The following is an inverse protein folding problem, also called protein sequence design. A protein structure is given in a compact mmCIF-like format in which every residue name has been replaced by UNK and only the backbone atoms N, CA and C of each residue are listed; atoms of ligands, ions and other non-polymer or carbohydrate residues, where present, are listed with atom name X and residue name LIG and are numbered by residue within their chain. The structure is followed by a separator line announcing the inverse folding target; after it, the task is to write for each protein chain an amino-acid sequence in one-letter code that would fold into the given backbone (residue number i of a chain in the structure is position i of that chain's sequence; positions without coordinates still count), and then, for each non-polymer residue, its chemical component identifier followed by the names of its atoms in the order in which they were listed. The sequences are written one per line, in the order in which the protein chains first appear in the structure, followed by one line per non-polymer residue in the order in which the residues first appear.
data_IF_284070591579
#
_entry.id   IF_284070591579
#
_cell.length_a   1.000
_cell.length_b   1.000
_cell.length_c   1.000
_cell.angle_alpha   90.00
_cell.angle_beta   90.00
_cell.angle_gamma   90.00
#
_symmetry.space_group_name_H-M   'P 1'
#
loop_
_entity.id
_entity.type
_entity.pdbx_description
1 polymer ?
#
# COMPACT_ATOMS: atom_id res chain seq x y z
N UNK A 1 7.21 20.20 2.16
CA UNK A 1 6.90 20.03 3.88
C UNK A 1 6.64 18.48 3.72
N UNK A 2 6.95 17.94 5.31
CA UNK A 2 6.53 16.19 5.22
C UNK A 2 4.94 16.89 6.02
N UNK A 3 4.81 15.21 5.41
CA UNK A 3 3.01 15.30 6.10
C UNK A 3 2.87 15.10 7.23
N UNK A 4 1.46 16.03 8.04
CA UNK A 4 1.36 15.52 9.41
C UNK A 4 1.01 13.39 9.43
N UNK A 5 0.79 13.35 10.95
CA UNK A 5 0.41 12.31 11.07
C UNK A 5 -1.24 11.41 10.95
N UNK A 6 -1.86 12.60 10.56
CA UNK A 6 -3.16 12.31 10.41
C UNK A 6 -3.73 12.41 9.07
N UNK A 7 -2.97 13.24 8.33
CA UNK A 7 -2.81 12.95 6.71
C UNK A 7 -1.91 11.48 6.32
N UNK A 8 -1.24 11.05 7.04
CA UNK A 8 -0.05 9.48 6.86
C UNK A 8 -1.82 8.51 7.34
N UNK A 9 -2.46 8.95 8.41
CA UNK A 9 -3.43 7.65 8.81
C UNK A 9 -4.35 7.67 7.43
N UNK A 10 -4.64 9.27 7.23
CA UNK A 10 -6.18 8.81 6.47
C UNK A 10 -6.01 8.43 5.41
N UNK A 11 -4.75 8.27 4.41
CA UNK A 11 -4.34 7.94 3.43
C UNK A 11 -3.92 6.30 3.97
N UNK A 12 -3.50 6.23 4.73
CA UNK A 12 -3.47 4.76 5.24
C UNK A 12 -5.04 3.70 5.24
N UNK A 13 -5.90 4.39 5.95
CA UNK A 13 -7.01 3.96 6.06
C UNK A 13 -7.91 3.62 4.97
N UNK A 14 -7.78 5.00 4.00
CA UNK A 14 -8.29 4.72 2.45
C UNK A 14 -7.52 3.63 1.80
N UNK A 15 -6.16 3.49 1.64
CA UNK A 15 -5.38 2.05 1.00
C UNK A 15 -5.82 0.83 1.85
N UNK A 16 -6.56 1.14 3.05
CA UNK A 16 -7.13 -0.18 4.10
C UNK A 16 -8.01 -0.39 3.29
N UNK A 17 -8.95 0.33 3.31
CA UNK A 17 -10.25 0.31 2.83
C UNK A 17 -9.92 -0.36 1.59
N UNK A 18 -9.35 0.05 0.12
CA UNK A 18 -9.17 -0.48 -1.23
C UNK A 18 -8.80 -2.32 -1.06
N UNK A 19 -7.72 -2.17 0.40
CA UNK A 19 -7.79 -3.74 0.47
C UNK A 19 -8.64 -4.58 0.66
N UNK A 20 -9.41 -4.23 1.78
CA UNK A 20 -10.45 -4.90 2.18
C UNK A 20 -11.94 -5.39 0.88
N UNK A 21 -12.02 -3.82 0.38
CA UNK A 21 -13.12 -3.42 -0.86
C UNK A 21 -12.32 -5.23 -2.21
N UNK A 22 -11.27 -4.90 -2.22
CA UNK A 22 -10.65 -6.37 -2.68
C UNK A 22 -10.72 -7.58 -2.50
N UNK A 23 -11.02 -8.10 -1.00
CA UNK A 23 -10.93 -8.91 -0.42
C UNK A 23 -9.50 -9.48 0.02
N UNK A 24 -8.67 -8.85 0.28
CA UNK A 24 -7.35 -9.23 -0.24
C UNK A 24 -6.45 -8.96 1.16
N UNK A 25 -7.48 -8.60 2.35
CA UNK A 25 -6.59 -7.97 3.72
C UNK A 25 -6.30 -9.23 4.62
N UNK A 26 -6.78 -10.39 4.13
CA UNK A 26 -6.46 -11.74 4.89
C UNK A 26 -5.55 -12.42 4.15
N UNK A 27 -4.61 -12.13 2.84
CA UNK A 27 -3.51 -12.41 2.54
C UNK A 27 -2.24 -12.32 3.01
N UNK A 28 -1.44 -13.49 3.68
CA UNK A 28 -0.28 -13.01 4.58
C UNK A 28 0.54 -12.08 3.90
N UNK A 29 0.74 -11.80 2.69
CA UNK A 29 1.54 -10.82 1.83
C UNK A 29 0.84 -9.47 2.05
N UNK A 30 -0.35 -9.31 2.65
CA UNK A 30 -0.80 -7.95 2.89
C UNK A 30 -0.49 -7.52 3.97
N UNK A 31 0.07 -8.85 5.35
CA UNK A 31 0.49 -8.37 6.23
C UNK A 31 1.40 -7.58 6.31
N UNK A 32 2.39 -8.03 5.36
CA UNK A 32 3.78 -7.21 5.44
C UNK A 32 3.78 -5.67 5.18
N UNK A 33 2.96 -5.53 4.56
CA UNK A 33 1.96 -4.50 3.41
C UNK A 33 1.59 -3.30 4.39
N UNK A 34 0.99 -3.92 5.92
CA UNK A 34 0.29 -3.18 6.89
C UNK A 34 1.31 -3.18 7.95
N UNK A 35 2.71 -3.50 8.25
CA UNK A 35 3.57 -3.37 8.56
C UNK A 35 4.32 -1.97 8.07
N UNK A 36 4.55 -1.84 7.19
CA UNK A 36 5.24 -0.89 6.37
C UNK A 36 4.08 0.15 6.39
N UNK A 37 2.72 0.07 6.50
CA UNK A 37 1.60 0.90 5.81
C UNK A 37 2.18 1.76 7.83
N UNK A 38 1.52 1.37 8.65
CA UNK A 38 2.27 1.57 10.24
C UNK A 38 3.22 2.37 11.01
N UNK A 39 4.66 1.89 10.03
CA UNK A 39 5.86 2.47 10.38
C UNK A 39 6.02 3.93 9.55
N UNK A 40 4.53 3.35 8.12
CA UNK A 40 4.76 5.02 7.73
C UNK A 40 4.07 5.60 8.59
N UNK A 41 2.91 5.38 9.17
CA UNK A 41 1.91 6.82 9.64
C UNK A 41 2.91 6.90 10.97
N UNK A 42 3.70 5.99 11.82
CA UNK A 42 4.35 6.41 13.21
C UNK A 42 5.53 7.16 12.79
N UNK A 43 6.79 6.46 11.86
CA UNK A 43 7.48 7.76 11.73
C UNK A 43 7.74 8.38 10.70
N UNK A 44 7.02 8.17 9.61
CA UNK A 44 7.11 8.99 8.55
C UNK A 44 7.90 8.54 7.30
N UNK A 45 7.99 7.01 7.62
CA UNK A 45 9.18 6.59 6.69
C UNK A 45 8.31 6.21 4.87
N UNK A 46 9.32 7.18 4.25
CA UNK A 46 8.71 6.72 2.66
C UNK A 46 8.81 5.60 2.40
N UNK A 47 8.26 5.00 1.40
CA UNK A 47 8.32 3.51 0.84
C UNK A 47 7.94 3.26 -0.43
N UNK A 48 8.20 2.81 -1.51
CA UNK A 48 7.47 2.13 -2.46
C UNK A 48 8.13 0.70 -2.50
N UNK A 49 7.44 -0.40 -3.02
CA UNK A 49 8.09 -1.56 -3.69
C UNK A 49 6.36 -2.35 -4.62
N UNK A 50 6.69 -3.89 -4.71
CA UNK A 50 6.15 -4.46 -5.19
C UNK A 50 5.95 -6.08 -4.71
N UNK A 51 4.92 -6.66 -4.28
CA UNK A 51 4.39 -7.23 -3.28
C UNK A 51 3.72 -8.39 -4.70
N UNK A 52 4.18 -9.82 -4.56
CA UNK A 52 3.72 -10.11 -6.07
C UNK A 52 3.22 -11.60 -4.93
N UNK A 53 1.44 -11.58 -5.31
CA UNK A 53 0.55 -12.56 -4.49
C UNK A 53 0.12 -13.75 -5.62
N UNK A 54 0.43 -14.96 -5.66
CA UNK A 54 -0.23 -16.10 -6.44
C UNK A 54 -1.46 -16.11 -6.24
N UNK A 55 -2.29 -16.19 -5.02
CA UNK A 55 -3.48 -16.27 -4.36
C UNK A 55 -4.61 -15.53 -5.41
N UNK A 56 -4.04 -14.39 -5.89
CA UNK A 56 -4.69 -13.47 -6.92
C UNK A 56 -4.00 -13.01 -8.13
N UNK A 57 -3.13 -13.67 -8.51
CA UNK A 57 -1.91 -14.21 -9.63
C UNK A 57 -1.78 -12.35 -10.22
N UNK A 58 -1.36 -11.61 -9.10
CA UNK A 58 -1.22 -9.57 -9.19
C UNK A 58 -0.30 -9.37 -8.36
N UNK A 59 0.35 -8.46 -9.23
CA UNK A 59 1.30 -7.50 -8.16
C UNK A 59 0.64 -6.62 -7.54
N UNK A 60 0.96 -6.52 -6.16
CA UNK A 60 0.90 -5.61 -5.53
C UNK A 60 1.52 -4.28 -5.61
N UNK A 61 1.52 -3.30 -6.62
CA UNK A 61 2.08 -1.80 -6.46
C UNK A 61 1.88 -0.86 -5.20
N UNK A 62 2.84 -0.62 -4.44
CA UNK A 62 2.49 0.59 -3.39
C UNK A 62 3.47 1.83 -3.57
N UNK A 63 3.42 3.15 -2.66
CA UNK A 63 3.38 4.42 -2.68
C UNK A 63 3.22 4.65 -1.66
N UNK A 64 4.04 4.88 -0.62
CA UNK A 64 3.96 5.71 0.31
C UNK A 64 5.18 6.73 0.72
N UNK A 65 4.29 7.97 0.42
CA UNK A 65 5.09 9.33 -0.08
C UNK A 65 4.45 9.98 1.50
N UNK A 66 6.22 11.01 2.31
CA UNK A 66 5.66 11.33 3.43
C UNK A 66 5.89 12.64 2.74
N UNK A 67 5.67 13.16 1.47
CA UNK A 67 5.66 14.33 0.31
C UNK A 67 4.13 14.90 0.59
N UNK A 68 3.53 16.39 1.34
CA UNK A 68 2.70 16.77 1.01
C UNK A 68 1.67 16.76 -0.43
N UNK A 69 2.95 16.69 -1.04
CA UNK A 69 1.68 16.94 -2.70
C UNK A 69 1.97 15.77 -3.56
N UNK A 70 2.12 14.37 -2.88
CA UNK A 70 2.29 13.33 -3.33
C UNK A 70 1.12 12.16 -3.00
N UNK A 71 0.14 11.93 -3.03
CA UNK A 71 -0.54 11.23 -2.26
C UNK A 71 -0.08 9.61 -2.38
N UNK A 72 -0.54 9.04 -1.03
CA UNK A 72 0.24 7.19 -1.36
C UNK A 72 -0.81 6.54 -1.98
N UNK A 73 -0.47 5.29 -2.85
CA UNK A 73 -1.34 5.00 -2.94
C UNK A 73 -1.30 3.29 -3.28
N UNK A 74 -2.35 2.58 -4.27
CA UNK A 74 -1.92 1.33 -4.22
C UNK A 74 -2.53 0.66 -5.13
N UNK A 75 -1.62 -0.19 -6.46
CA UNK A 75 -2.42 -0.60 -7.40
C UNK A 75 -2.16 -1.93 -7.90
N UNK A 76 -2.91 -3.01 -8.04
CA UNK A 76 -3.45 -3.93 -8.49
C UNK A 76 -2.88 -4.26 -10.21
N UNK A 77 -2.11 -4.77 -9.87
CA UNK A 77 -1.60 -4.86 -11.97
C UNK A 77 -1.64 -6.96 -12.01
N UNK A 78 -2.45 -6.39 -13.36
CA UNK A 78 -2.16 -8.39 -13.79
C UNK A 78 -0.62 -8.07 -14.17
N UNK A 79 -0.27 -9.96 -13.96
CA UNK A 79 1.11 -10.31 -14.47
C UNK A 79 0.64 -9.93 -15.98
N UNK A 80 1.78 -9.83 -17.04
CA UNK A 80 1.40 -10.08 -17.84
C UNK A 80 2.29 -10.58 -18.62
N UNK A 81 1.33 -12.09 -18.63
CA UNK A 81 1.95 -13.37 -19.29
C UNK A 81 2.12 -13.05 -21.00
N UNK A 82 3.40 -13.28 -21.33
CA UNK A 82 3.41 -13.09 -22.91
C UNK A 82 3.05 -14.10 -23.32
N UNK A 83 2.11 -14.15 -24.14
CA UNK A 83 1.60 -15.38 -24.87
C UNK A 83 2.44 -15.37 -26.07
#
# INVERSE_FOLDING_TARGET
MPKETTERLKECMEIRKQLDDFGIMILPEVQDLITIMNDFVRDGVSSSGNIFSETIERNIIYVFSNQNHITSHIILKKIKTKA
#
